data_IF_897367661821
#
_entry.id   IF_897367661821
#
_cell.length_a   1.000
_cell.length_b   1.000
_cell.length_c   1.000
_cell.angle_alpha   90.00
_cell.angle_beta   90.00
_cell.angle_gamma   90.00
#
_symmetry.space_group_name_H-M   'P 1'
#
loop_
_entity.id
_entity.type
_entity.pdbx_description
1 polymer ?
#
# COMPACT_ATOMS: atom_id res chain seq x y z
N UNK A 1 -36.97 22.90 13.52
CA UNK A 1 -36.62 23.65 15.22
C UNK A 1 -36.26 21.95 15.43
N UNK A 2 -35.30 21.93 16.47
CA UNK A 2 -33.89 22.62 16.27
C UNK A 2 -32.69 21.67 16.69
N UNK A 3 -31.80 22.56 15.78
CA UNK A 3 -30.35 21.21 16.44
C UNK A 3 -29.82 21.71 17.67
N UNK A 4 -29.72 19.91 18.06
CA UNK A 4 -28.35 20.33 19.14
C UNK A 4 -27.50 20.09 18.81
N UNK A 5 -26.54 20.52 18.21
CA UNK A 5 -24.87 20.63 19.20
C UNK A 5 -25.17 20.61 20.33
N UNK A 6 -24.95 19.01 20.52
CA UNK A 6 -24.35 18.11 22.07
C UNK A 6 -22.75 18.65 21.43
N UNK A 7 -22.27 20.07 22.10
CA UNK A 7 -20.91 20.66 21.91
C UNK A 7 -20.15 19.72 22.46
N UNK A 8 -18.80 19.48 22.42
CA UNK A 8 -18.22 18.14 23.11
C UNK A 8 -17.77 19.03 24.31
N UNK A 9 -18.36 18.98 25.38
CA UNK A 9 -17.48 19.03 26.68
C UNK A 9 -16.19 18.80 26.79
N UNK A 10 -15.31 19.83 25.92
CA UNK A 10 -13.72 19.27 25.79
C UNK A 10 -13.72 20.06 27.41
N UNK A 11 -13.52 18.83 28.31
CA UNK A 11 -13.22 18.89 29.30
C UNK A 11 -11.85 19.39 29.93
N UNK A 12 -11.67 20.87 30.35
CA UNK A 12 -10.23 21.43 30.37
C UNK A 12 -9.47 21.18 31.20
N UNK A 13 -8.44 20.05 31.15
CA UNK A 13 -7.79 18.97 32.28
C UNK A 13 -7.07 20.14 32.41
N UNK A 14 -6.94 20.37 33.54
CA UNK A 14 -5.97 21.13 34.73
C UNK A 14 -4.50 21.03 34.32
N UNK A 15 -3.84 21.87 33.86
CA UNK A 15 -1.94 21.75 33.52
C UNK A 15 -1.58 21.13 35.42
N UNK A 16 -0.91 20.25 34.82
CA UNK A 16 -0.10 19.78 36.66
C UNK A 16 0.98 20.60 35.91
N UNK A 17 1.52 21.18 37.48
CA UNK A 17 2.79 21.90 37.94
C UNK A 17 3.61 20.99 38.09
N UNK A 18 4.84 20.95 37.42
CA UNK A 18 6.19 20.55 37.28
C UNK A 18 7.22 21.60 37.52
N UNK A 19 7.22 21.49 39.29
CA UNK A 19 8.35 22.63 39.52
C UNK A 19 7.85 24.41 39.08
N UNK A 20 8.01 24.86 38.57
CA UNK A 20 7.62 26.30 38.16
C UNK A 20 6.79 26.20 36.79
N UNK A 21 6.86 25.07 36.31
CA UNK A 21 6.67 24.97 34.79
C UNK A 21 5.04 24.57 34.98
N UNK A 22 4.15 25.05 34.32
CA UNK A 22 2.76 24.35 34.20
C UNK A 22 2.73 23.59 32.69
N UNK A 23 2.74 22.22 32.61
CA UNK A 23 2.80 21.14 31.77
C UNK A 23 1.18 20.39 31.39
N UNK A 24 0.58 21.02 30.10
CA UNK A 24 -0.36 20.47 29.72
C UNK A 24 -0.65 18.89 29.93
N UNK A 25 -1.30 18.47 30.31
CA UNK A 25 -1.82 17.03 30.25
C UNK A 25 -2.58 16.69 29.20
N UNK A 26 -1.58 15.81 28.49
CA UNK A 26 -2.32 15.25 26.84
C UNK A 26 -3.71 14.93 27.40
N UNK A 27 -4.24 14.96 27.14
CA UNK A 27 -5.68 14.61 27.15
C UNK A 27 -5.54 13.09 26.43
N UNK A 28 -5.10 11.86 26.82
CA UNK A 28 -5.32 10.84 25.86
C UNK A 28 -5.95 10.33 24.99
N UNK A 29 -5.85 10.59 23.58
CA UNK A 29 -7.03 10.23 22.81
C UNK A 29 -7.39 8.55 23.31
N UNK A 30 -9.23 8.79 22.79
CA UNK A 30 -9.87 7.45 23.33
C UNK A 30 -9.28 6.33 22.80
N UNK A 31 -8.75 5.75 22.88
CA UNK A 31 -7.94 4.35 22.56
C UNK A 31 -9.24 3.65 21.87
N UNK A 32 -9.29 3.81 20.61
CA UNK A 32 -10.11 3.07 19.38
C UNK A 32 -10.07 1.89 19.95
N UNK A 33 -11.26 1.45 20.21
CA UNK A 33 -11.54 -0.34 20.91
C UNK A 33 -11.83 -0.60 19.68
N UNK A 34 -10.67 -1.66 19.70
CA UNK A 34 -10.81 -2.79 18.56
C UNK A 34 -11.94 -3.23 18.47
N UNK A 35 -12.15 -3.33 16.93
CA UNK A 35 -13.36 -3.78 16.26
C UNK A 35 -13.55 -5.21 16.55
N UNK A 36 -14.65 -5.82 17.01
CA UNK A 36 -14.55 -7.05 17.29
C UNK A 36 -15.09 -8.31 15.87
N UNK A 37 -14.74 -9.34 15.88
CA UNK A 37 -14.78 -10.35 14.34
C UNK A 37 -15.99 -9.38 13.87
N UNK A 38 -17.41 -9.69 14.27
CA UNK A 38 -18.52 -9.02 14.31
C UNK A 38 -18.92 -8.28 13.23
N UNK A 39 -18.64 -6.99 14.03
CA UNK A 39 -18.31 -5.83 13.25
C UNK A 39 -17.46 -5.58 12.11
N UNK A 40 -16.30 -6.33 12.22
CA UNK A 40 -15.18 -6.64 10.98
C UNK A 40 -15.85 -6.89 9.69
N UNK A 41 -16.35 -7.91 10.14
CA UNK A 41 -17.68 -8.83 9.05
C UNK A 41 -18.64 -8.13 8.56
N UNK A 42 -19.07 -7.14 9.04
CA UNK A 42 -19.90 -6.33 9.17
C UNK A 42 -19.82 -4.93 8.54
N UNK A 43 -19.02 -4.85 8.90
CA UNK A 43 -18.21 -3.49 7.72
C UNK A 43 -17.78 -4.03 6.34
N UNK A 44 -17.51 -5.18 6.40
CA UNK A 44 -16.58 -5.70 4.84
C UNK A 44 -18.47 -6.15 4.04
N UNK A 45 -18.82 -6.70 4.62
CA UNK A 45 -20.21 -6.80 4.01
C UNK A 45 -20.77 -5.56 3.23
N UNK A 46 -20.73 -4.74 3.67
CA UNK A 46 -21.26 -3.17 3.34
C UNK A 46 -20.78 -2.53 2.37
N UNK A 47 -19.05 -2.64 2.92
CA UNK A 47 -18.07 -2.04 1.91
C UNK A 47 -18.42 -2.72 0.63
N UNK A 48 -18.44 -4.33 0.50
CA UNK A 48 -18.45 -5.04 -0.98
C UNK A 48 -19.84 -5.00 -1.63
N UNK A 49 -20.81 -4.71 -0.40
CA UNK A 49 -22.20 -4.26 -1.03
C UNK A 49 -22.23 -3.07 -2.35
N UNK A 50 -21.44 -2.03 -1.87
CA UNK A 50 -21.01 -0.73 -2.62
C UNK A 50 -20.46 -1.31 -3.92
N UNK A 51 -19.78 -2.37 -4.01
CA UNK A 51 -19.08 -2.73 -5.26
C UNK A 51 -20.10 -3.24 -6.10
N UNK A 52 -20.92 -2.64 -6.61
CA UNK A 52 -22.32 -3.42 -7.10
C UNK A 52 -21.78 -3.10 -8.52
N UNK A 53 -20.60 -2.46 -9.35
CA UNK A 53 -20.42 -2.46 -10.49
C UNK A 53 -19.23 -2.28 -11.00
N UNK A 54 -18.66 -3.54 -11.39
CA UNK A 54 -17.68 -3.89 -12.42
C UNK A 54 -16.97 -2.28 -13.23
N UNK A 55 -16.11 -1.65 -12.69
CA UNK A 55 -15.54 -0.64 -13.90
C UNK A 55 -16.82 -0.80 -15.09
N UNK A 56 -17.33 -0.26 -15.62
CA UNK A 56 -18.22 -0.37 -16.65
C UNK A 56 -16.62 0.34 -17.93
N UNK A 57 -15.96 -0.78 -18.55
CA UNK A 57 -14.79 -0.40 -19.48
C UNK A 57 -15.92 -0.14 -20.65
N UNK A 58 -15.14 1.22 -20.91
CA UNK A 58 -15.89 1.69 -22.03
C UNK A 58 -15.91 1.19 -23.31
N UNK A 59 -15.84 -0.11 -23.03
CA UNK A 59 -15.72 -1.47 -24.59
C UNK A 59 -17.26 -1.52 -24.62
N UNK A 60 -17.83 -1.16 -26.15
CA UNK A 60 -19.34 -1.40 -26.00
C UNK A 60 -19.17 -3.18 -26.66
N UNK A 61 -18.39 -3.38 -26.76
CA UNK A 61 -18.14 -5.19 -27.93
C UNK A 61 -16.97 -5.99 -26.95
N UNK A 62 -16.97 -7.17 -26.65
CA UNK A 62 -16.09 -8.10 -26.14
C UNK A 62 -14.99 -7.95 -27.19
N UNK A 63 -14.70 -7.86 -28.46
CA UNK A 63 -13.78 -8.00 -29.20
C UNK A 63 -12.87 -6.50 -28.78
N UNK A 64 -13.53 -5.27 -28.37
CA UNK A 64 -12.74 -4.13 -28.31
C UNK A 64 -11.83 -4.28 -26.89
N UNK A 65 -12.38 -5.26 -26.11
CA UNK A 65 -12.30 -5.51 -24.82
C UNK A 65 -10.20 -6.28 -24.87
N UNK A 66 -11.10 -7.11 -26.13
CA UNK A 66 -10.02 -8.07 -26.32
C UNK A 66 -8.36 -7.29 -26.95
N UNK A 67 -9.02 -6.51 -27.94
CA UNK A 67 -7.89 -5.61 -28.78
C UNK A 67 -7.39 -5.10 -27.63
N UNK A 68 -7.99 -4.26 -26.69
CA UNK A 68 -7.09 -3.42 -25.45
C UNK A 68 -6.27 -3.94 -24.80
N UNK A 69 -6.69 -5.47 -24.61
CA UNK A 69 -5.60 -6.41 -23.41
C UNK A 69 -4.73 -6.87 -24.32
N UNK A 70 -4.84 -7.33 -25.48
CA UNK A 70 -3.50 -7.46 -26.28
C UNK A 70 -2.56 -6.36 -26.54
N UNK A 71 -3.41 -5.29 -26.68
CA UNK A 71 -2.36 -3.92 -27.11
C UNK A 71 -1.34 -3.57 -26.13
N UNK A 72 -2.18 -3.25 -24.67
CA UNK A 72 -1.71 -3.14 -23.50
C UNK A 72 -0.91 -4.09 -22.96
N UNK A 73 -0.93 -5.96 -22.98
CA UNK A 73 0.24 -7.09 -22.92
C UNK A 73 1.11 -6.56 -23.84
N UNK A 74 1.18 -6.03 -25.33
CA UNK A 74 2.30 -6.12 -26.06
C UNK A 74 2.92 -4.73 -25.64
N UNK A 75 2.53 -3.46 -25.26
CA UNK A 75 3.48 -2.41 -24.78
C UNK A 75 3.77 -2.07 -23.09
N UNK A 76 3.45 -3.07 -22.76
CA UNK A 76 3.77 -3.53 -21.18
C UNK A 76 5.08 -4.97 -21.29
N UNK A 77 5.15 -5.43 -21.91
CA UNK A 77 5.87 -6.99 -22.34
C UNK A 77 8.36 -6.05 -22.04
N UNK A 78 8.45 -5.90 -21.11
CA UNK A 78 9.48 -5.51 -21.13
C UNK A 78 10.44 -6.43 -21.33
N UNK A 79 11.53 -6.21 -21.90
CA UNK A 79 12.85 -7.26 -22.98
C UNK A 79 12.74 -7.66 -21.50
N UNK A 80 13.10 -9.17 -21.61
CA UNK A 80 13.73 -10.55 -20.45
C UNK A 80 14.77 -9.87 -20.23
N UNK A 81 15.17 -10.03 -19.04
CA UNK A 81 16.66 -9.41 -18.82
C UNK A 81 17.69 -10.54 -19.17
N UNK A 82 18.60 -10.19 -20.22
CA UNK A 82 19.31 -10.99 -20.82
C UNK A 82 21.03 -11.23 -19.52
N UNK A 83 20.87 -12.44 -18.98
CA UNK A 83 22.28 -13.08 -18.16
C UNK A 83 23.67 -13.08 -19.41
N UNK A 84 24.31 -12.13 -19.96
CA UNK A 84 25.61 -12.25 -20.47
C UNK A 84 26.55 -12.33 -19.29
N UNK A 85 27.37 -13.76 -19.14
CA UNK A 85 27.99 -14.26 -18.74
C UNK A 85 29.27 -13.60 -18.93
N UNK A 86 30.30 -12.76 -18.08
CA UNK A 86 31.79 -12.06 -18.73
C UNK A 86 32.39 -13.12 -19.01
N UNK A 87 32.69 -12.84 -20.96
CA UNK A 87 33.32 -13.42 -21.23
C UNK A 87 34.40 -13.30 -20.68
N UNK A 88 35.38 -14.28 -19.98
CA UNK A 88 37.08 -14.16 -19.81
C UNK A 88 37.67 -15.00 -20.31
N UNK A 89 38.69 -14.37 -21.46
CA UNK A 89 38.77 -15.08 -21.95
C UNK A 89 40.40 -15.54 -21.26
N UNK A 90 39.98 -17.02 -20.98
CA UNK A 90 41.25 -17.63 -20.23
C UNK A 90 42.50 -17.57 -21.52
N UNK A 91 43.49 -16.76 -20.97
CA UNK A 91 44.83 -17.02 -21.80
C UNK A 91 45.51 -18.17 -20.96
N UNK A 92 45.63 -19.22 -22.20
CA UNK A 92 45.97 -19.73 -21.59
C UNK A 92 47.20 -19.74 -21.32
N UNK A 93 47.48 -20.14 -20.14
CA UNK A 93 49.60 -20.22 -19.51
C UNK A 93 50.20 -21.16 -20.32
N UNK A 94 51.23 -20.72 -20.94
CA UNK A 94 52.64 -21.04 -21.35
C UNK A 94 53.36 -21.76 -19.91
N UNK A 95 53.45 -23.05 -19.90
CA UNK A 95 53.86 -23.17 -19.01
C UNK A 95 55.46 -23.98 -19.36
N UNK A 96 57.00 -22.90 -19.39
CA UNK A 96 57.71 -23.84 -20.19
C UNK A 96 58.26 -24.42 -18.74
N UNK A 97 59.36 -25.86 -20.03
CA UNK A 97 59.33 -26.74 -19.33
C UNK A 97 60.91 -26.65 -18.06
N UNK A 98 61.08 -26.54 -16.97
CA UNK A 98 62.18 -26.27 -16.10
C UNK A 98 63.16 -27.32 -16.60
N UNK A 99 64.36 -26.94 -17.58
CA UNK A 99 65.25 -27.67 -17.31
C UNK A 99 65.97 -27.90 -15.55
N UNK A 100 65.84 -29.38 -15.58
CA UNK A 100 67.27 -30.28 -15.14
C UNK A 100 67.00 -31.22 -14.72
#
# INVERSE_FOLDING_TARGET
MGDKDSGGDLGITPAAKVGSMRVAQRHREPVEKPLSREELMEQSRQYNSEIVVPPKHDFETPEELQFHDETVRRIQQKPLPQATKPTTYVQPRICQPRSN
#
